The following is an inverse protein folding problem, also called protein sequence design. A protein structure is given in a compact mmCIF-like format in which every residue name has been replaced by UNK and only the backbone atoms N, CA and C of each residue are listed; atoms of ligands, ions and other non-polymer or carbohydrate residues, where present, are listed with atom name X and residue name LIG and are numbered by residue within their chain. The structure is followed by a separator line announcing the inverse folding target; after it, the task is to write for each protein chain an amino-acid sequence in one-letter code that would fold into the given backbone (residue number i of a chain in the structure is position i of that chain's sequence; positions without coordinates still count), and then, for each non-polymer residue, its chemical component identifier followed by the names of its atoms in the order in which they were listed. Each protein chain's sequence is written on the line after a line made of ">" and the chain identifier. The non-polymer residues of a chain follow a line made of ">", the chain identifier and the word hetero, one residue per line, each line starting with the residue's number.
data_IF_655123586918
#
_entry.id   IF_655123586918
#
_cell.length_a   1.000
_cell.length_b   1.000
_cell.length_c   1.000
_cell.angle_alpha   90.00
_cell.angle_beta   90.00
_cell.angle_gamma   90.00
#
_symmetry.space_group_name_H-M   'P 1'
#
loop_
_entity.id
_entity.type
_entity.pdbx_description
1 polymer ?
#
# COMPACT_ATOMS: atom_id res chain seq x y z
N UNK A 1 14.95 7.33 15.16
CA UNK A 1 15.78 8.43 15.74
C UNK A 1 16.06 9.60 14.41
N UNK A 2 15.48 10.58 14.93
CA UNK A 2 15.38 12.02 14.02
C UNK A 2 16.56 12.75 14.59
N UNK A 3 17.66 12.39 13.10
CA UNK A 3 18.72 13.36 13.20
C UNK A 3 18.50 14.99 12.23
N UNK A 4 18.59 15.83 13.74
CA UNK A 4 18.71 17.44 13.35
C UNK A 4 20.23 17.49 13.15
N UNK A 5 20.36 18.08 11.67
CA UNK A 5 21.52 18.68 11.42
C UNK A 5 21.30 19.77 11.55
N UNK A 6 22.51 20.08 12.36
CA UNK A 6 22.74 22.01 12.84
C UNK A 6 23.14 23.18 11.84
N UNK A 7 22.17 23.01 11.03
CA UNK A 7 22.18 24.40 9.97
C UNK A 7 21.38 24.02 9.17
N UNK A 8 21.55 25.05 7.89
CA UNK A 8 20.66 24.92 6.29
C UNK A 8 21.07 23.29 6.10
N UNK A 9 20.13 23.00 4.85
CA UNK A 9 20.18 21.57 4.76
C UNK A 9 21.02 21.14 3.22
N UNK A 10 21.82 22.42 2.85
CA UNK A 10 22.87 22.37 2.15
C UNK A 10 24.40 21.62 2.88
N UNK A 11 25.11 20.82 2.23
CA UNK A 11 26.51 20.16 2.58
C UNK A 11 26.43 19.55 3.53
N UNK A 12 25.49 18.24 3.68
CA UNK A 12 25.64 17.39 4.35
C UNK A 12 26.71 16.05 4.18
N UNK A 13 27.55 16.01 5.19
CA UNK A 13 28.76 14.57 5.27
C UNK A 13 28.07 13.52 5.85
N UNK A 14 28.40 12.44 4.84
CA UNK A 14 28.26 11.35 5.87
C UNK A 14 29.46 10.46 6.28
N UNK A 15 29.24 9.85 7.35
CA UNK A 15 30.34 9.09 8.08
C UNK A 15 29.89 7.59 8.07
N UNK A 16 30.68 6.55 7.54
CA UNK A 16 30.60 5.33 7.47
C UNK A 16 31.83 5.01 8.19
N UNK A 17 31.51 3.85 9.22
CA UNK A 17 32.51 2.90 9.76
C UNK A 17 31.99 1.48 9.34
N UNK A 18 33.59 0.69 9.42
CA UNK A 18 33.05 -0.81 8.96
C UNK A 18 33.51 -1.93 10.34
N UNK A 19 33.73 -1.44 11.57
CA UNK A 19 34.10 -1.70 12.51
C UNK A 19 33.27 -1.67 13.58
N UNK A 20 33.08 -2.26 14.60
CA UNK A 20 32.58 -1.94 16.36
C UNK A 20 33.89 -1.19 17.38
N UNK A 21 35.11 -1.04 16.45
CA UNK A 21 36.04 -0.12 16.98
C UNK A 21 35.56 1.20 16.89
N UNK A 22 35.00 1.96 17.88
CA UNK A 22 34.84 3.69 18.04
C UNK A 22 36.42 4.52 17.91
N UNK A 23 37.33 3.72 17.99
CA UNK A 23 38.52 4.33 17.69
C UNK A 23 38.97 4.60 15.99
N UNK A 24 37.99 3.92 15.41
CA UNK A 24 38.48 3.86 13.61
C UNK A 24 38.11 5.15 13.19
N UNK A 25 38.82 5.16 12.21
CA UNK A 25 38.65 6.64 11.24
C UNK A 25 37.95 6.53 10.48
N UNK A 26 36.56 7.10 10.28
CA UNK A 26 35.18 7.46 9.34
C UNK A 26 35.60 7.46 7.74
N UNK A 27 34.98 6.38 6.89
CA UNK A 27 35.17 7.10 5.31
C UNK A 27 34.01 8.21 5.14
N UNK A 28 34.37 9.11 4.85
CA UNK A 28 33.45 10.05 4.79
C UNK A 28 33.32 10.35 3.34
N UNK A 29 32.11 10.79 3.09
CA UNK A 29 31.54 11.10 1.63
C UNK A 29 30.84 12.10 1.69
N UNK A 30 30.52 12.99 0.58
CA UNK A 30 29.75 13.92 0.57
C UNK A 30 27.78 13.73 0.35
N UNK A 31 27.31 13.59 1.06
CA UNK A 31 25.95 13.38 1.13
C UNK A 31 25.39 14.09 -0.22
N UNK A 32 24.41 13.72 -0.91
CA UNK A 32 23.30 13.92 -2.15
C UNK A 32 22.32 14.46 -0.72
N UNK A 33 21.60 15.54 -0.82
CA UNK A 33 20.27 15.91 -0.46
C UNK A 33 19.41 16.13 -1.71
N UNK A 34 18.66 15.10 -1.19
CA UNK A 34 17.44 14.85 -2.38
C UNK A 34 15.91 15.86 -1.59
N UNK A 35 15.54 16.68 -1.91
CA UNK A 35 14.17 17.14 -1.67
C UNK A 35 13.51 16.25 -1.88
N UNK A 36 12.37 15.98 -0.95
CA UNK A 36 10.86 15.65 -1.56
C UNK A 36 9.80 16.75 -2.29
N UNK A 37 10.05 16.99 -3.41
CA UNK A 37 9.56 17.73 -3.64
C UNK A 37 8.05 17.23 -4.12
N UNK A 38 7.27 17.44 -2.99
CA UNK A 38 5.62 17.73 -3.07
C UNK A 38 5.12 18.11 -2.58
N UNK A 39 5.63 18.89 -1.44
CA UNK A 39 4.74 19.76 -0.09
C UNK A 39 5.51 21.18 -0.37
N UNK A 40 4.84 22.24 -0.66
CA UNK A 40 5.12 24.18 -0.79
C UNK A 40 4.65 24.14 1.27
N UNK A 41 5.14 23.31 1.62
CA UNK A 41 4.97 23.70 3.16
C UNK A 41 6.09 24.69 3.92
N UNK A 42 6.43 25.25 4.85
CA UNK A 42 7.18 26.09 5.58
C UNK A 42 8.55 24.65 6.41
N UNK A 43 7.75 23.31 6.16
CA UNK A 43 9.12 22.42 6.60
C UNK A 43 9.47 21.78 5.99
N UNK A 44 10.13 21.67 4.71
CA UNK A 44 10.99 20.82 4.12
C UNK A 44 11.62 19.65 4.48
N UNK A 45 11.49 18.07 3.55
CA UNK A 45 12.13 16.97 4.19
C UNK A 45 12.85 16.66 2.62
N UNK A 46 14.08 15.87 3.59
CA UNK A 46 15.22 15.22 2.08
C UNK A 46 15.60 14.05 2.60
N UNK A 47 16.01 13.25 1.78
CA UNK A 47 16.59 12.19 1.97
C UNK A 47 17.65 12.35 1.29
N UNK A 48 19.31 12.05 2.57
CA UNK A 48 20.30 12.08 2.04
C UNK A 48 20.74 10.72 1.42
N UNK A 49 21.42 10.81 0.42
CA UNK A 49 21.86 9.85 -0.39
C UNK A 49 23.56 9.93 0.15
N UNK A 50 23.82 8.90 0.48
CA UNK A 50 25.42 8.77 0.42
C UNK A 50 25.69 7.88 -0.60
N UNK A 51 26.64 8.54 -1.09
CA UNK A 51 27.43 7.39 -2.35
C UNK A 51 28.62 6.95 -2.04
N UNK A 52 28.90 5.53 -2.29
CA UNK A 52 29.70 4.82 -1.70
C UNK A 52 31.46 5.23 -2.67
N UNK A 53 31.72 6.13 -2.70
CA UNK A 53 33.17 6.41 -3.39
C UNK A 53 34.04 5.59 -3.41
N UNK A 54 34.40 4.72 -4.78
CA UNK A 54 35.07 3.43 -4.83
C UNK A 54 34.17 2.54 -4.72
N UNK A 55 34.13 1.67 -5.44
CA UNK A 55 32.92 0.38 -5.49
C UNK A 55 34.25 -1.02 -6.21
N UNK A 56 35.46 -0.24 -6.24
CA UNK A 56 36.14 -1.01 -6.85
C UNK A 56 37.29 -1.81 -5.48
N UNK A 57 37.03 -1.27 -3.84
CA UNK A 57 37.25 -2.20 -2.90
C UNK A 57 36.36 -2.22 -1.33
N UNK A 58 35.31 -1.81 -1.79
CA UNK A 58 34.25 -1.92 -0.52
C UNK A 58 33.56 -3.04 -1.19
N UNK A 59 34.03 -4.23 -0.25
CA UNK A 59 33.18 -5.46 -0.82
C UNK A 59 32.30 -6.23 0.61
N UNK A 60 31.91 -4.91 1.59
CA UNK A 60 30.45 -5.30 2.56
C UNK A 60 30.22 -3.79 2.70
N UNK A 61 28.81 -4.01 3.25
CA UNK A 61 28.31 -2.20 3.56
C UNK A 61 28.78 -2.04 5.00
N UNK A 62 29.04 -0.77 5.05
CA UNK A 62 29.53 -0.08 6.53
C UNK A 62 28.45 -0.47 7.86
N UNK A 63 29.01 -0.24 9.04
CA UNK A 63 28.19 -1.11 10.07
C UNK A 63 27.20 -0.04 10.53
N UNK A 64 27.50 0.97 10.98
CA UNK A 64 27.14 2.54 11.27
C UNK A 64 27.43 3.33 9.92
N UNK A 65 26.38 4.12 9.99
CA UNK A 65 26.26 5.76 9.22
C UNK A 65 25.85 7.04 10.20
N UNK A 66 26.55 8.03 10.34
CA UNK A 66 26.52 9.03 10.58
C UNK A 66 26.30 10.64 9.66
N UNK A 67 25.33 11.47 10.20
CA UNK A 67 25.58 12.62 9.67
C UNK A 67 25.88 13.76 10.27
N UNK A 68 26.50 14.38 9.37
CA UNK A 68 26.91 16.31 10.17
C UNK A 68 26.91 16.74 9.05
N UNK A 69 26.43 18.25 9.27
CA UNK A 69 26.73 19.35 8.38
C UNK A 69 28.08 20.00 7.93
N UNK A 70 28.16 20.98 7.37
CA UNK A 70 29.62 22.00 7.05
C UNK A 70 30.02 22.46 8.26
N UNK A 71 28.80 22.57 9.65
CA UNK A 71 30.19 22.95 10.59
C UNK A 71 30.63 22.23 11.66
N UNK A 72 30.46 21.08 11.55
CA UNK A 72 30.50 19.65 12.52
C UNK A 72 31.55 19.13 12.30
N UNK A 73 33.08 19.51 12.80
CA UNK A 73 34.34 18.19 12.07
C UNK A 73 34.68 17.29 12.37
N UNK A 74 32.90 16.56 13.72
CA UNK A 74 33.01 15.69 13.40
C UNK A 74 30.92 15.09 14.13
N UNK A 75 30.63 13.84 13.67
CA UNK A 75 29.12 13.50 13.77
C UNK A 75 29.42 12.98 15.20
N UNK A 76 27.71 14.09 15.76
CA UNK A 76 27.46 13.61 17.07
C UNK A 76 27.33 12.22 17.23
N UNK A 77 28.24 11.15 18.09
CA UNK A 77 28.79 9.97 18.13
C UNK A 77 27.31 9.44 18.81
N UNK A 78 26.66 9.93 19.60
CA UNK A 78 25.64 9.68 19.94
C UNK A 78 24.55 9.26 18.85
N UNK A 79 24.64 9.52 17.62
CA UNK A 79 23.75 9.86 16.57
C UNK A 79 24.67 8.71 15.60
N UNK A 80 24.80 7.51 15.88
CA UNK A 80 25.08 6.43 14.82
C UNK A 80 23.92 5.57 15.12
N UNK A 81 23.49 5.70 13.55
CA UNK A 81 22.62 4.41 13.06
C UNK A 81 23.45 3.15 12.87
N UNK A 82 22.79 1.96 13.47
CA UNK A 82 23.38 0.76 12.47
C UNK A 82 22.58 0.61 11.21
N UNK A 83 23.71 0.01 10.68
CA UNK A 83 23.11 0.30 8.68
C UNK A 83 22.46 -1.71 8.94
N UNK A 84 21.42 -1.06 8.54
CA UNK A 84 20.48 -2.51 7.78
C UNK A 84 20.41 -3.40 7.03
N UNK A 85 20.14 -4.36 7.12
CA UNK A 85 20.57 -5.17 5.92
C UNK A 85 22.12 -5.63 5.63
N UNK A 86 23.08 -5.30 6.44
CA UNK A 86 24.47 -5.23 6.19
C UNK A 86 24.99 -6.57 6.25
N UNK A 87 23.93 -7.90 6.27
CA UNK A 87 24.35 -9.10 5.92
C UNK A 87 24.04 -9.72 4.49
N UNK A 88 23.43 -8.67 3.62
CA UNK A 88 23.27 -8.54 2.02
C UNK A 88 24.59 -8.49 1.38
N UNK A 89 25.43 -9.63 1.14
CA UNK A 89 26.44 -10.18 0.64
C UNK A 89 26.04 -9.82 -1.17
N UNK A 90 26.37 -9.00 -1.46
CA UNK A 90 26.58 -8.81 -2.89
C UNK A 90 26.49 -9.76 -3.74
N UNK A 91 27.55 -10.89 -3.33
CA UNK A 91 27.76 -11.76 -4.01
C UNK A 91 26.76 -12.50 -4.69
N UNK A 92 25.71 -12.85 -3.58
CA UNK A 92 24.57 -13.94 -3.86
C UNK A 92 23.38 -12.74 -4.59
N UNK A 93 23.32 -11.74 -4.99
CA UNK A 93 22.83 -10.61 -5.60
C UNK A 93 22.91 -10.90 -6.91
N UNK A 94 24.03 -10.61 -7.76
CA UNK A 94 24.69 -11.28 -9.01
C UNK A 94 24.53 -12.36 -8.99
N UNK A 95 25.12 -13.95 -8.51
CA UNK A 95 24.71 -14.82 -8.62
C UNK A 95 23.01 -15.70 -9.16
N UNK A 96 22.38 -14.83 -8.48
CA UNK A 96 20.99 -15.60 -9.05
C UNK A 96 20.16 -14.13 -10.34
N UNK A 97 21.18 -13.86 -10.82
CA UNK A 97 20.43 -13.03 -12.48
C UNK A 97 20.66 -14.24 -13.19
N UNK A 98 21.37 -15.57 -12.80
CA UNK A 98 21.39 -16.51 -14.12
C UNK A 98 20.69 -17.72 -13.46
N UNK A 99 20.17 -17.84 -12.37
CA UNK A 99 19.62 -18.95 -11.44
C UNK A 99 17.98 -19.28 -12.61
N UNK A 100 16.87 -17.88 -12.96
CA UNK A 100 16.35 -18.24 -13.21
C UNK A 100 15.79 -18.42 -14.69
N UNK A 101 16.75 -18.46 -15.47
CA UNK A 101 17.35 -18.92 -16.64
C UNK A 101 17.38 -20.41 -17.18
N UNK A 102 17.38 -20.74 -16.06
CA UNK A 102 17.95 -22.72 -16.38
C UNK A 102 17.53 -23.80 -15.52
N UNK A 103 16.25 -24.86 -16.89
CA UNK A 103 16.75 -25.89 -16.35
C UNK A 103 17.57 -26.73 -15.29
N UNK A 104 17.21 -26.91 -13.79
CA UNK A 104 18.14 -27.38 -13.43
C UNK A 104 17.72 -28.80 -12.36
N UNK A 105 18.29 -29.80 -12.92
CA UNK A 105 18.85 -31.34 -12.63
C UNK A 105 19.81 -30.94 -12.19
N UNK A 106 19.65 -31.50 -10.48
CA UNK A 106 21.04 -32.23 -9.74
C UNK A 106 22.34 -31.70 -9.45
N UNK A 107 22.69 -31.62 -8.55
CA UNK A 107 23.00 -32.65 -7.06
C UNK A 107 23.49 -31.34 -5.93
N UNK A 108 23.26 -32.26 -4.88
CA UNK A 108 23.55 -31.50 -3.44
C UNK A 108 25.34 -31.49 -3.25
N UNK A 109 25.55 -30.38 -2.46
CA UNK A 109 26.47 -30.78 -1.32
C UNK A 109 26.42 -28.90 -0.41
N UNK A 110 26.10 -29.14 0.71
CA UNK A 110 26.02 -27.79 1.75
C UNK A 110 26.09 -26.24 1.08
N UNK A 111 25.03 -25.96 1.02
CA UNK A 111 24.67 -24.41 0.81
C UNK A 111 24.17 -23.78 2.22
N UNK A 112 25.07 -23.24 2.68
CA UNK A 112 24.78 -22.89 4.59
C UNK A 112 22.97 -21.47 3.39
N UNK A 113 22.47 -21.79 4.66
CA UNK A 113 20.83 -20.63 4.59
C UNK A 113 20.59 -19.58 4.41
N UNK A 114 21.35 -18.93 3.21
CA UNK A 114 21.63 -17.47 2.48
C UNK A 114 19.87 -17.30 1.22
N UNK A 115 19.60 -18.47 0.72
CA UNK A 115 18.80 -18.30 -0.33
C UNK A 115 16.99 -17.60 0.29
N UNK A 116 16.97 -17.74 1.44
CA UNK A 116 15.49 -18.10 2.29
C UNK A 116 15.44 -16.55 2.50
N UNK A 117 16.05 -15.06 1.89
CA UNK A 117 15.92 -13.61 2.26
C UNK A 117 14.95 -13.29 1.55
N UNK A 118 15.59 -13.37 -0.23
CA UNK A 118 14.85 -12.39 -1.40
C UNK A 118 13.67 -13.21 -1.65
N UNK A 119 12.54 -12.25 -1.94
CA UNK A 119 11.03 -12.71 -2.40
C UNK A 119 10.61 -12.25 -3.70
N UNK A 120 9.61 -12.62 -4.43
CA UNK A 120 9.04 -12.53 -5.84
C UNK A 120 8.01 -10.68 -5.63
N UNK A 121 7.45 -10.67 -4.24
CA UNK A 121 6.74 -9.61 -4.03
C UNK A 121 7.16 -9.02 -2.45
N UNK A 122 7.64 -7.26 -2.62
CA UNK A 122 7.22 -6.86 -1.40
C UNK A 122 5.88 -6.25 -1.38
N UNK A 123 5.14 -6.64 -0.81
CA UNK A 123 4.16 -5.25 -0.50
C UNK A 123 4.29 -4.61 0.38
N UNK A 124 4.19 -3.15 0.11
CA UNK A 124 4.78 -1.80 0.87
C UNK A 124 2.96 -1.20 1.17
N UNK A 125 2.73 -0.87 2.60
CA UNK A 125 1.25 -0.20 2.92
C UNK A 125 1.89 0.80 3.74
N UNK A 126 1.50 2.13 3.50
CA UNK A 126 1.41 3.47 3.59
C UNK A 126 1.61 3.35 5.44
N UNK A 127 2.06 4.76 6.08
CA UNK A 127 1.53 4.48 8.06
C UNK A 127 0.08 4.57 8.34
N UNK A 128 0.31 3.66 8.94
CA UNK A 128 -1.24 3.40 9.78
C UNK A 128 -2.08 4.24 10.54
N UNK A 129 -2.22 5.11 10.41
CA UNK A 129 -2.78 6.09 11.53
C UNK A 129 -4.22 6.29 12.23
N UNK A 130 -4.53 5.90 13.39
CA UNK A 130 -5.57 5.91 14.28
C UNK A 130 -6.15 4.84 13.68
N UNK A 131 -5.63 3.28 13.06
CA UNK A 131 -5.90 2.37 12.42
C UNK A 131 -6.76 1.37 13.27
N UNK A 132 -7.83 0.76 13.30
CA UNK A 132 -8.70 0.34 14.67
C UNK A 132 -9.32 -1.33 13.62
N UNK A 133 -9.01 -1.13 11.82
CA UNK A 133 -10.25 -2.05 11.30
C UNK A 133 -9.28 -3.41 11.24
N UNK A 134 -9.18 -4.22 11.84
CA UNK A 134 -8.23 -5.58 11.73
C UNK A 134 -8.98 -6.75 10.91
N UNK A 135 -9.98 -6.47 10.37
CA UNK A 135 -10.62 -7.17 9.09
C UNK A 135 -10.35 -6.72 8.04
N UNK A 136 -10.08 -5.80 7.94
CA UNK A 136 -9.61 -5.24 5.91
C UNK A 136 -8.15 -5.60 6.34
N UNK A 137 -7.23 -5.22 7.65
CA UNK A 137 -5.61 -5.58 7.47
C UNK A 137 -5.61 -7.23 7.14
N UNK A 138 -6.72 -8.08 8.29
CA UNK A 138 -6.37 -9.45 7.42
C UNK A 138 -6.91 -9.68 5.94
N UNK A 139 -7.98 -9.01 5.84
CA UNK A 139 -8.16 -9.32 4.23
C UNK A 139 -6.92 -8.69 2.85
N UNK A 140 -6.62 -8.07 3.54
CA UNK A 140 -5.49 -7.26 2.74
C UNK A 140 -4.62 -8.19 2.27
N UNK A 141 -3.78 -8.50 4.09
CA UNK A 141 -2.73 -9.67 4.19
C UNK A 141 -2.75 -10.90 3.37
N UNK A 142 -4.11 -11.84 3.67
CA UNK A 142 -4.60 -13.00 2.54
C UNK A 142 -5.15 -12.29 0.97
N UNK A 143 -5.31 -11.53 0.61
CA UNK A 143 -5.55 -11.26 -0.68
C UNK A 143 -4.07 -10.87 -1.08
N UNK A 144 -3.20 -10.09 -0.74
CA UNK A 144 -1.94 -9.92 -1.25
C UNK A 144 -0.90 -11.65 -1.13
N UNK A 145 -1.20 -12.20 -0.52
CA UNK A 145 -0.56 -13.27 -0.32
C UNK A 145 -1.52 -14.44 -1.70
N UNK A 146 -2.25 -14.30 -2.00
CA UNK A 146 -3.09 -15.23 -3.34
C UNK A 146 -2.29 -14.83 -4.04
N UNK A 147 -2.20 -13.41 -4.36
CA UNK A 147 -1.57 -12.66 -5.48
C UNK A 147 -0.25 -12.63 -5.53
N UNK A 148 0.66 -13.72 -4.68
CA UNK A 148 2.23 -14.07 -5.09
C UNK A 148 2.99 -13.07 -4.09
N UNK A 149 2.35 -12.27 -2.96
CA UNK A 149 3.42 -11.55 -2.28
C UNK A 149 3.91 -12.23 -0.86
N UNK A 150 5.48 -12.35 -0.84
CA UNK A 150 6.21 -12.77 -0.54
C UNK A 150 6.36 -12.54 1.09
N UNK A 151 6.29 -11.27 1.21
CA UNK A 151 6.58 -10.06 1.97
C UNK A 151 5.48 -8.88 2.28
N UNK A 152 4.99 -8.62 3.44
CA UNK A 152 4.45 -7.30 3.38
C UNK A 152 4.91 -6.61 4.73
N UNK A 153 5.37 -5.29 4.02
CA UNK A 153 6.07 -4.32 4.60
C UNK A 153 4.81 -2.89 5.39
N UNK A 154 4.65 -2.56 6.89
CA UNK A 154 3.72 -2.05 7.59
C UNK A 154 4.18 -1.11 8.50
N UNK A 155 3.59 0.14 8.12
CA UNK A 155 4.21 1.50 9.43
C UNK A 155 3.31 1.64 10.30
N UNK A 156 3.29 1.40 11.38
CA UNK A 156 2.78 1.73 12.86
C UNK A 156 2.86 2.86 12.92
N UNK A 157 2.23 3.77 13.16
CA UNK A 157 2.14 5.21 13.40
C UNK A 157 1.19 5.07 14.82
N UNK A 158 -0.06 5.10 14.74
CA UNK A 158 -1.26 4.50 15.70
C UNK A 158 -2.12 3.66 15.30
N UNK A 159 -2.06 2.81 15.98
CA UNK A 159 -2.49 1.56 15.64
C UNK A 159 -3.79 0.83 17.18
N UNK A 160 -5.22 0.56 17.19
CA UNK A 160 -5.29 -0.28 17.97
C UNK A 160 -5.25 -1.67 18.42
N UNK A 161 -5.77 -2.07 19.73
CA UNK A 161 -4.80 -3.24 20.03
C UNK A 161 -5.18 -4.84 19.67
N UNK A 162 -6.55 -4.42 18.81
CA UNK A 162 -7.23 -5.54 18.04
C UNK A 162 -6.28 -5.53 16.24
N UNK A 163 -5.56 -4.35 16.06
CA UNK A 163 -4.52 -4.54 14.74
C UNK A 163 -3.24 -5.02 15.04
N UNK A 164 -2.79 -4.55 16.48
CA UNK A 164 -1.63 -5.02 16.94
C UNK A 164 -1.74 -6.58 17.43
N UNK A 165 -2.84 -6.98 17.47
CA UNK A 165 -2.84 -8.45 17.92
C UNK A 165 -2.99 -9.30 16.50
N UNK A 166 -3.59 -8.91 15.45
CA UNK A 166 -3.08 -9.60 14.19
C UNK A 166 -1.56 -10.04 13.29
N UNK A 167 -1.30 -8.41 13.37
CA UNK A 167 0.09 -8.37 13.53
C UNK A 167 1.00 -9.21 14.12
N UNK A 168 0.67 -8.87 15.30
CA UNK A 168 1.72 -9.78 16.07
C UNK A 168 1.56 -11.06 15.85
N UNK A 169 0.33 -12.00 15.68
CA UNK A 169 -0.63 -13.06 15.17
C UNK A 169 0.73 -13.51 13.86
N UNK A 170 0.72 -12.43 13.07
CA UNK A 170 1.92 -13.33 11.49
C UNK A 170 3.24 -12.63 11.84
N UNK A 171 3.59 -11.90 12.60
CA UNK A 171 5.10 -12.05 12.70
C UNK A 171 5.52 -13.18 13.23
N UNK A 172 4.64 -13.55 14.25
CA UNK A 172 5.21 -14.92 15.15
C UNK A 172 4.69 -16.31 14.26
N UNK A 173 3.88 -16.67 13.36
CA UNK A 173 3.32 -17.41 12.72
C UNK A 173 4.87 -17.51 11.00
N UNK A 174 5.42 -16.27 10.86
CA UNK A 174 6.39 -16.96 9.99
C UNK A 174 7.50 -17.03 10.79
N UNK A 175 7.74 -16.36 11.76
CA UNK A 175 8.87 -16.60 13.06
C UNK A 175 9.21 -18.26 13.25
N UNK A 176 8.21 -18.84 13.81
CA UNK A 176 8.12 -19.95 13.89
C UNK A 176 8.15 -20.73 12.38
N UNK A 177 8.01 -20.16 11.21
CA UNK A 177 7.81 -21.06 10.18
C UNK A 177 6.66 -22.00 9.41
N UNK A 178 5.29 -21.36 9.89
CA UNK A 178 4.39 -22.28 10.45
C UNK A 178 3.84 -21.22 8.66
N UNK A 179 3.93 -20.22 8.32
CA UNK A 179 3.31 -19.02 7.08
C UNK A 179 4.47 -18.78 6.38
N UNK A 180 4.05 -19.01 5.33
CA UNK A 180 4.85 -18.24 4.34
C UNK A 180 5.49 -16.67 3.58
N UNK A 181 4.24 -16.08 3.85
CA UNK A 181 4.29 -14.53 4.04
C UNK A 181 5.04 -14.00 5.29
N UNK A 182 5.54 -13.43 4.80
CA UNK A 182 6.66 -12.67 5.93
C UNK A 182 5.88 -11.05 5.90
N UNK A 183 5.19 -10.81 7.10
CA UNK A 183 5.26 -9.55 8.09
C UNK A 183 5.98 -8.67 8.82
N UNK A 184 6.49 -7.73 8.02
CA UNK A 184 7.38 -6.61 9.14
C UNK A 184 6.46 -5.90 9.67
N UNK A 185 6.52 -5.13 10.57
CA UNK A 185 6.21 -3.77 11.38
C UNK A 185 7.23 -3.02 11.57
N UNK A 186 7.40 -1.86 11.29
CA UNK A 186 8.03 -0.33 12.01
C UNK A 186 7.48 -0.01 12.23
N UNK A 187 8.21 0.81 13.83
CA UNK A 187 7.28 1.80 14.18
C UNK A 187 7.77 2.98 13.37
N UNK A 188 6.78 3.87 13.05
CA UNK A 188 6.26 5.03 12.40
C UNK A 188 6.05 6.62 13.23
N UNK A 189 6.90 6.83 14.02
CA UNK A 189 7.09 7.66 14.99
C UNK A 189 7.91 9.02 14.72
N UNK A 190 6.75 9.59 14.04
CA UNK A 190 7.35 10.96 13.11
C UNK A 190 8.25 11.99 14.39
N UNK A 191 8.59 12.76 14.29
CA UNK A 191 8.92 13.66 15.17
C UNK A 191 7.49 14.80 15.08
N UNK A 192 7.13 15.85 16.33
CA UNK A 192 5.84 16.65 16.36
C UNK A 192 6.17 17.82 15.17
N UNK A 193 6.35 17.29 14.13
CA UNK A 193 5.92 18.02 12.62
C UNK A 193 5.07 18.30 12.18
N UNK A 194 4.39 19.17 11.42
CA UNK A 194 3.83 18.44 10.19
C UNK A 194 3.99 17.73 9.09
N UNK A 195 4.12 16.63 8.88
CA UNK A 195 4.20 15.96 7.52
C UNK A 195 3.04 15.64 6.82
N UNK A 196 2.75 16.32 5.77
CA UNK A 196 2.03 15.52 4.59
C UNK A 196 1.22 14.09 4.98
N UNK A 197 0.46 13.70 5.08
CA UNK A 197 -0.02 12.76 5.49
C UNK A 197 0.32 11.62 5.98
N UNK A 198 1.36 12.25 6.86
CA UNK A 198 1.90 10.83 8.22
C UNK A 198 2.97 10.66 7.08
N UNK A 199 3.53 11.33 6.48
CA UNK A 199 4.86 10.96 6.31
C UNK A 199 4.47 9.78 5.17
N UNK A 200 3.53 9.68 4.45
CA UNK A 200 3.39 8.13 3.53
C UNK A 200 3.93 8.42 2.59
N UNK A 201 4.93 9.15 1.99
CA UNK A 201 6.06 9.11 0.63
C UNK A 201 7.22 8.59 1.49
N UNK A 202 7.61 9.42 2.69
CA UNK A 202 8.45 8.98 3.23
C UNK A 202 8.90 7.67 3.53
N UNK A 203 7.51 6.86 4.14
CA UNK A 203 7.58 5.55 4.40
C UNK A 203 7.77 4.67 3.08
N UNK A 204 6.86 4.88 1.96
CA UNK A 204 7.02 4.33 0.54
C UNK A 204 8.18 4.22 0.34
N UNK A 205 9.04 5.63 0.14
CA UNK A 205 10.43 5.50 0.12
C UNK A 205 11.67 4.81 0.85
N UNK A 206 11.34 4.71 2.16
CA UNK A 206 12.09 3.90 3.33
C UNK A 206 11.80 2.06 2.52
N UNK A 207 10.56 1.88 2.38
CA UNK A 207 10.44 0.80 2.35
C UNK A 207 10.95 0.21 0.90
N UNK A 208 11.24 0.90 -0.30
CA UNK A 208 11.91 0.79 -1.22
C UNK A 208 13.51 0.93 -1.11
N UNK A 209 13.87 1.61 -0.52
CA UNK A 209 15.39 1.38 -0.43
C UNK A 209 15.68 0.32 0.93
N UNK A 210 15.06 -0.12 1.83
CA UNK A 210 14.80 -0.92 2.49
C UNK A 210 15.36 -2.51 2.08
N UNK A 211 13.96 -2.76 1.36
CA UNK A 211 13.72 -3.85 0.78
C UNK A 211 13.61 -3.85 -0.60
N UNK A 212 14.04 -3.25 -1.29
CA UNK A 212 13.90 -3.21 -2.97
C UNK A 212 14.92 -4.39 -3.46
N UNK A 213 16.14 -4.62 -2.73
CA UNK A 213 17.28 -5.25 -2.62
C UNK A 213 17.04 -6.75 -2.28
N UNK A 214 15.87 -7.05 -1.81
CA UNK A 214 15.42 -8.17 -1.06
C UNK A 214 14.16 -8.69 -1.68
N UNK A 215 13.96 -8.10 -2.98
CA UNK A 215 12.47 -8.16 -3.14
C UNK A 215 12.68 -8.26 -4.99
N UNK A 216 12.11 -9.21 -5.80
CA UNK A 216 12.30 -9.07 -7.60
C UNK A 216 11.31 -7.90 -7.65
N UNK A 217 9.96 -7.97 -7.45
CA UNK A 217 8.93 -6.39 -7.29
C UNK A 217 8.63 -5.69 -5.83
N UNK A 218 8.47 -4.61 -5.76
CA UNK A 218 7.44 -3.53 -4.88
C UNK A 218 6.30 -3.32 -5.41
N UNK A 219 5.61 -3.69 -4.43
CA UNK A 219 4.20 -2.99 -4.66
C UNK A 219 3.81 -2.39 -4.15
N UNK A 220 3.56 -1.19 -4.57
CA UNK A 220 2.69 0.17 -3.89
C UNK A 220 1.91 0.10 -4.00
N UNK A 221 0.50 -0.64 -2.80
CA UNK A 221 -0.72 -0.15 -2.18
C UNK A 221 -1.48 0.21 -1.51
N UNK A 222 -2.68 0.41 -1.11
CA UNK A 222 -3.08 0.74 0.20
C UNK A 222 -4.34 -0.16 0.48
N UNK A 223 -4.97 -0.08 1.92
CA UNK A 223 -5.26 -1.09 2.62
C UNK A 223 -6.40 -1.41 2.03
N UNK A 224 -7.11 -0.66 1.30
CA UNK A 224 -8.76 -0.64 0.87
C UNK A 224 -8.39 -0.73 -0.79
N UNK A 225 -7.39 -0.82 -1.07
CA UNK A 225 -7.13 -1.27 -2.94
C UNK A 225 -6.87 -2.69 -3.25
N UNK A 226 -6.86 -3.36 -4.43
CA UNK A 226 -5.79 -4.65 -4.30
C UNK A 226 -6.13 -4.50 -5.91
N UNK A 227 -5.01 -4.66 -6.56
CA UNK A 227 -4.51 -4.94 -7.96
C UNK A 227 -4.91 -6.28 -8.45
N UNK A 228 -5.78 -6.34 -9.12
CA UNK A 228 -6.19 -7.53 -9.22
C UNK A 228 -5.33 -8.12 -11.17
N UNK A 229 -5.15 -9.11 -11.20
CA UNK A 229 -4.76 -9.59 -12.71
C UNK A 229 -5.86 -10.35 -13.24
N UNK A 230 -6.68 -9.87 -13.97
CA UNK A 230 -8.02 -10.37 -14.52
C UNK A 230 -7.67 -11.58 -15.64
N UNK A 231 -7.11 -11.48 -16.50
CA UNK A 231 -6.78 -13.12 -17.23
C UNK A 231 -5.65 -13.89 -16.92
N UNK A 232 -4.88 -13.20 -15.51
CA UNK A 232 -3.78 -14.81 -15.12
C UNK A 232 -4.09 -14.54 -13.37
N UNK A 233 -3.41 -16.04 -13.24
CA UNK A 233 -4.24 -16.27 -11.47
C UNK A 233 -3.01 -15.32 -10.30
N UNK A 234 -2.44 -14.47 -10.74
CA UNK A 234 -1.91 -13.87 -9.62
C UNK A 234 -0.39 -12.71 -10.53
N UNK A 235 -0.16 -11.84 -9.84
CA UNK A 235 1.09 -10.75 -10.43
C UNK A 235 2.72 -11.57 -11.54
N UNK A 236 2.89 -12.80 -10.47
CA UNK A 236 3.73 -13.48 -11.59
C UNK A 236 3.57 -13.23 -12.48
N UNK A 237 2.46 -14.18 -13.13
CA UNK A 237 2.11 -14.92 -14.20
C UNK A 237 2.16 -13.34 -15.43
N UNK A 238 1.76 -12.37 -14.82
CA UNK A 238 1.25 -11.24 -15.43
C UNK A 238 2.98 -10.33 -15.69
N UNK A 239 3.12 -9.75 -14.95
CA UNK A 239 4.51 -9.39 -14.73
C UNK A 239 5.29 -10.24 -15.81
N UNK A 240 5.59 -11.02 -15.45
CA UNK A 240 6.30 -11.85 -16.69
C UNK A 240 6.17 -11.67 -18.23
N UNK A 241 4.65 -11.90 -18.33
CA UNK A 241 4.15 -11.62 -19.55
C UNK A 241 3.84 -9.81 -20.12
N UNK A 242 4.21 -8.88 -19.26
CA UNK A 242 4.30 -7.54 -19.36
C UNK A 242 5.72 -7.28 -20.20
N UNK A 243 6.87 -7.92 -19.20
CA UNK A 243 8.30 -8.07 -19.06
C UNK A 243 8.67 -8.57 -20.59
N UNK A 244 7.96 -9.32 -21.08
CA UNK A 244 8.37 -9.86 -21.97
C UNK A 244 7.96 -9.05 -23.30
N UNK A 245 6.68 -8.11 -23.38
CA UNK A 245 6.37 -7.47 -24.10
C UNK A 245 7.14 -6.12 -24.40
N UNK A 246 7.43 -5.73 -23.10
CA UNK A 246 7.93 -4.28 -23.03
C UNK A 246 9.24 -4.01 -22.03
N UNK A 247 10.23 -4.88 -22.21
CA UNK A 247 11.18 -5.03 -21.80
C UNK A 247 12.06 -3.94 -20.93
N UNK A 248 11.93 -2.71 -21.72
CA UNK A 248 12.73 -1.62 -21.26
C UNK A 248 11.63 -1.18 -19.76
N UNK A 249 10.94 -1.47 -19.64
CA UNK A 249 9.84 -0.72 -18.56
C UNK A 249 9.98 -1.07 -17.21
N UNK A 250 9.64 0.03 -16.33
CA UNK A 250 10.33 -0.45 -15.03
C UNK A 250 9.16 -0.63 -14.10
N UNK A 251 8.33 -0.04 -14.30
CA UNK A 251 7.00 -0.28 -13.42
C UNK A 251 5.46 -0.86 -14.68
N UNK A 252 4.84 -1.08 -13.54
CA UNK A 252 3.68 -1.71 -14.70
C UNK A 252 1.83 -1.37 -13.38
N UNK A 253 1.42 -0.18 -13.88
CA UNK A 253 0.09 0.66 -13.37
C UNK A 253 -0.70 0.04 -13.39
N UNK A 254 -1.86 -0.32 -12.48
CA UNK A 254 -2.98 -0.57 -12.56
C UNK A 254 -3.69 0.84 -12.32
N UNK A 255 -4.55 0.84 -13.51
CA UNK A 255 -5.93 2.04 -13.47
C UNK A 255 -6.86 1.69 -12.15
N UNK A 256 -7.34 2.68 -12.07
CA UNK A 256 -8.17 2.97 -10.40
C UNK A 256 -10.19 2.88 -11.04
N UNK A 257 -10.38 2.13 -9.69
CA UNK A 257 -11.88 1.67 -10.30
C UNK A 257 -12.54 1.84 -9.02
N UNK A 258 -13.58 2.68 -8.71
CA UNK A 258 -14.03 2.38 -7.19
C UNK A 258 -15.25 1.31 -7.03
N UNK A 259 -14.76 0.20 -6.01
CA UNK A 259 -15.77 -0.60 -5.36
C UNK A 259 -16.65 -0.07 -4.78
N UNK A 260 -18.17 0.46 -4.86
CA UNK A 260 -19.26 1.22 -4.11
C UNK A 260 -19.66 0.31 -3.00
N UNK A 261 -19.48 0.91 -1.64
CA UNK A 261 -19.47 0.46 -0.16
C UNK A 261 -21.19 0.58 -0.37
N UNK A 262 -22.02 1.54 -1.08
CA UNK A 262 -23.26 1.67 -0.33
C UNK A 262 -24.21 0.76 -1.54
N UNK A 263 -23.82 0.88 -2.26
CA UNK A 263 -25.16 -0.19 -3.35
C UNK A 263 -24.78 -1.22 -3.64
N UNK A 264 -23.74 -2.05 -3.24
CA UNK A 264 -23.56 -3.10 -3.22
C UNK A 264 -24.32 -4.06 -2.53
N UNK A 265 -24.07 -5.30 -3.40
CA UNK A 265 -24.57 -6.85 -2.61
C UNK A 265 -23.50 -7.81 -2.77
N UNK A 266 -23.49 -9.31 -1.56
CA UNK A 266 -22.40 -9.69 -1.64
C UNK A 266 -22.47 -10.68 -2.66
N UNK A 267 -21.34 -10.97 -3.11
CA UNK A 267 -21.50 -11.93 -4.41
C UNK A 267 -21.86 -13.37 -4.12
N UNK A 268 -22.56 -13.66 -5.33
CA UNK A 268 -23.38 -14.88 -5.10
C UNK A 268 -22.74 -16.06 -4.35
N UNK A 269 -23.52 -16.79 -3.42
CA UNK A 269 -22.83 -17.61 -2.46
C UNK A 269 -22.06 -17.65 -1.16
N UNK A 270 -21.94 -15.67 -1.21
CA UNK A 270 -21.14 -15.45 -0.35
C UNK A 270 -21.55 -14.54 1.26
N UNK A 271 -23.00 -14.27 0.69
CA UNK A 271 -23.87 -13.26 1.65
C UNK A 271 -23.26 -13.31 3.12
N UNK A 272 -23.62 -14.87 4.04
CA UNK A 272 -23.23 -14.60 5.04
C UNK A 272 -21.90 -14.74 5.58
N UNK A 273 -20.71 -15.40 4.92
CA UNK A 273 -19.25 -15.56 4.97
C UNK A 273 -19.15 -13.50 4.82
N UNK A 274 -19.65 -12.75 4.42
CA UNK A 274 -18.68 -11.62 3.76
C UNK A 274 -19.27 -10.50 5.10
N UNK A 275 -20.31 -10.89 5.64
CA UNK A 275 -20.80 -9.99 6.98
C UNK A 275 -20.04 -10.63 8.11
N UNK A 276 -20.09 -11.86 8.54
CA UNK A 276 -19.56 -12.77 9.14
C UNK A 276 -18.12 -12.66 9.31
N UNK A 277 -17.23 -12.26 8.28
CA UNK A 277 -16.12 -11.73 8.21
C UNK A 277 -15.31 -10.17 7.84
N UNK A 278 -16.42 -9.45 7.59
CA UNK A 278 -16.53 -8.31 7.20
C UNK A 278 -15.75 -7.59 5.94
N UNK A 279 -15.53 -8.75 4.99
CA UNK A 279 -14.37 -8.59 3.84
C UNK A 279 -15.23 -8.06 2.73
N UNK A 280 -14.93 -7.05 2.02
CA UNK A 280 -14.97 -5.73 1.11
C UNK A 280 -15.10 -6.80 -0.01
N UNK A 281 -14.09 -7.37 -0.27
CA UNK A 281 -13.71 -8.48 -1.33
C UNK A 281 -14.78 -9.34 -1.86
N UNK A 282 -15.75 -10.21 -0.94
CA UNK A 282 -16.73 -10.96 -0.90
C UNK A 282 -18.46 -9.95 -0.64
N UNK A 283 -18.05 -8.49 0.13
CA UNK A 283 -19.12 -8.20 0.72
C UNK A 283 -19.46 -6.88 -1.09
N UNK A 284 -18.45 -6.58 -1.44
CA UNK A 284 -19.13 -5.66 -2.80
C UNK A 284 -19.34 -5.92 -4.34
N UNK A 285 -19.77 -5.88 -5.05
CA UNK A 285 -20.03 -6.58 -6.67
C UNK A 285 -20.49 -5.25 -7.27
N UNK A 286 -20.78 -3.86 -6.88
CA UNK A 286 -20.65 -2.93 -7.86
C UNK A 286 -19.99 -2.35 -7.98
N UNK A 287 -19.19 -1.65 -9.00
CA UNK A 287 -18.16 -0.99 -9.54
C UNK A 287 -18.48 0.37 -10.32
N UNK A 288 -18.09 1.56 -9.97
CA UNK A 288 -17.93 2.54 -10.99
C UNK A 288 -17.62 1.53 -12.55
N UNK A 289 -18.32 2.83 -13.63
CA UNK A 289 -17.80 2.29 -14.70
C UNK A 289 -16.91 3.38 -15.06
N UNK A 290 -16.87 4.37 -14.06
CA UNK A 290 -15.03 5.02 -14.31
C UNK A 290 -14.49 4.44 -14.22
N UNK A 291 -12.90 4.38 -14.71
CA UNK A 291 -11.48 4.47 -14.56
C UNK A 291 -10.97 5.42 -14.94
N UNK A 292 -10.10 5.95 -13.33
CA UNK A 292 -9.34 6.49 -13.35
C UNK A 292 -8.02 7.02 -14.50
N UNK A 293 -7.73 7.49 -14.52
CA UNK A 293 -6.44 8.18 -15.95
C UNK A 293 -5.36 7.52 -14.76
N UNK A 294 -4.21 7.04 -15.41
CA UNK A 294 -2.95 6.62 -15.03
C UNK A 294 -2.37 7.09 -13.92
N UNK A 295 -2.00 8.76 -13.94
CA UNK A 295 -1.50 9.22 -12.52
C UNK A 295 -2.56 9.88 -11.52
N UNK A 296 -3.78 8.99 -12.17
CA UNK A 296 -5.27 9.59 -11.07
C UNK A 296 -5.55 8.22 -10.39
N UNK A 297 -5.08 8.04 -8.83
CA UNK A 297 -5.55 6.90 -8.23
C UNK A 297 -4.63 5.54 -8.55
N UNK A 298 -3.87 5.74 -9.47
CA UNK A 298 -3.39 3.93 -9.74
C UNK A 298 -2.47 3.65 -8.75
N UNK A 299 -1.59 2.45 -9.09
CA UNK A 299 -1.07 2.01 -8.27
C UNK A 299 -0.10 1.02 -8.78
N UNK A 300 1.42 0.53 -8.48
CA UNK A 300 2.29 0.46 -9.02
C UNK A 300 2.47 -0.95 -8.37
N UNK A 301 3.11 -1.59 -9.44
CA UNK A 301 4.11 -2.97 -9.37
C UNK A 301 5.09 -2.33 -9.71
N UNK A 302 6.89 -2.19 -9.27
CA UNK A 302 7.93 -1.79 -9.79
C UNK A 302 8.85 -2.64 -9.63
N UNK A 303 9.44 -2.65 -10.26
CA UNK A 303 11.26 -3.27 -10.61
C UNK A 303 12.21 -2.48 -9.57
N UNK A 304 12.59 -2.68 -8.14
CA UNK A 304 13.10 -1.56 -7.60
C UNK A 304 14.54 -1.33 -8.29
N UNK A 305 15.16 -2.29 -8.71
CA UNK A 305 16.66 -1.69 -9.20
C UNK A 305 16.55 -0.63 -10.75
N UNK A 306 15.84 -0.02 -11.17
CA UNK A 306 14.83 0.49 -11.94
C UNK A 306 14.49 1.88 -11.56
N UNK A 307 14.35 2.11 -10.18
CA UNK A 307 13.61 2.76 -9.28
C UNK A 307 14.32 3.71 -8.46
N UNK A 308 14.40 5.47 -8.23
CA UNK A 308 15.25 6.04 -7.50
C UNK A 308 13.89 6.24 -6.66
N UNK A 309 12.97 6.90 -6.91
CA UNK A 309 11.85 7.38 -6.08
C UNK A 309 10.86 7.32 -6.59
N UNK A 310 9.67 7.05 -5.72
CA UNK A 310 8.09 7.27 -5.92
C UNK A 310 7.30 7.86 -5.88
N UNK A 311 6.43 8.60 -6.14
CA UNK A 311 5.30 9.41 -5.78
C UNK A 311 3.56 8.36 -5.29
N UNK A 312 2.72 8.56 -5.12
CA UNK A 312 1.55 8.37 -4.77
C UNK A 312 0.97 7.20 -5.47
N UNK A 313 1.22 7.88 -6.84
CA UNK A 313 0.90 6.96 -8.01
C UNK A 313 1.38 6.99 -8.99
N UNK A 314 2.53 7.88 -8.98
CA UNK A 314 3.71 7.18 -9.93
C UNK A 314 4.72 7.24 -9.95
N UNK A 315 5.72 6.60 -10.54
CA UNK A 315 7.26 6.57 -10.67
C UNK A 315 8.00 8.06 -10.79
N UNK A 316 8.40 8.81 -9.72
CA UNK A 316 8.71 10.04 -10.03
C UNK A 316 10.49 10.07 -10.77
N UNK A 317 11.33 9.41 -10.32
CA UNK A 317 12.39 9.08 -11.36
C UNK A 317 13.29 7.59 -10.84
N UNK A 318 13.30 7.48 -12.40
CA UNK A 318 13.56 6.14 -12.84
C UNK A 318 14.16 5.38 -13.84
N UNK A 319 14.90 4.33 -14.61
CA UNK A 319 15.47 4.28 -15.66
C UNK A 319 14.67 3.52 -16.55
N UNK A 320 13.69 4.53 -16.81
CA UNK A 320 12.77 3.78 -18.24
C UNK A 320 10.87 4.18 -17.61
N UNK A 321 10.22 3.85 -18.58
CA UNK A 321 8.80 4.02 -18.66
C UNK A 321 8.03 2.87 -18.03
N UNK A 322 7.00 4.17 -17.31
CA UNK A 322 6.12 2.97 -16.36
C UNK A 322 4.72 2.25 -17.57
N UNK A 323 4.69 1.00 -17.54
CA UNK A 323 4.02 -0.24 -18.42
C UNK A 323 2.56 0.57 -18.07
N UNK A 324 1.36 1.07 -18.44
CA UNK A 324 -0.08 1.36 -18.11
C UNK A 324 -0.43 -0.07 -18.91
N UNK A 325 -0.91 -0.90 -17.95
CA UNK A 325 -1.82 -2.36 -18.19
C UNK A 325 -3.19 -2.04 -18.72
N UNK A 326 -3.59 -2.47 -19.67
CA UNK A 326 -5.05 -2.49 -20.55
C UNK A 326 -6.28 -3.14 -19.17
N UNK A 327 -6.73 -2.08 -18.89
CA UNK A 327 -8.31 -2.35 -17.72
C UNK A 327 -8.57 -3.84 -17.97
N UNK A 328 -8.75 -4.33 -18.97
CA UNK A 328 -8.89 -5.60 -19.39
C UNK A 328 -7.94 -6.76 -19.25
N UNK A 329 -7.02 -6.67 -18.63
CA UNK A 329 -5.87 -7.07 -18.75
C UNK A 329 -5.27 -7.41 -17.16
N UNK A 330 -5.35 -6.15 -16.57
CA UNK A 330 -5.31 -5.94 -14.72
C UNK A 330 -6.13 -4.79 -14.60
N UNK A 331 -6.96 -4.25 -13.61
CA UNK A 331 -7.65 -3.23 -13.07
C UNK A 331 -7.34 -3.07 -11.12
N UNK A 332 -6.65 -1.87 -10.82
CA UNK A 332 -7.39 -1.95 -9.33
C UNK A 332 -8.43 -1.40 -8.64
N UNK A 333 -8.96 -2.07 -8.01
CA UNK A 333 -10.13 -2.01 -7.52
C UNK A 333 -10.34 -1.52 -5.65
N UNK A 334 -10.68 0.09 -5.87
CA UNK A 334 -10.93 0.76 -4.47
C UNK A 334 -12.28 0.21 -4.45
N UNK A 335 -12.21 -0.35 -2.56
CA UNK A 335 -12.97 -0.55 -1.65
C UNK A 335 -13.33 0.68 -0.78
N UNK A 336 -14.38 1.59 -1.38
CA UNK A 336 -14.79 2.73 -0.48
C UNK A 336 -16.45 2.97 -0.80
N UNK A 337 -16.59 3.84 -0.14
CA UNK A 337 -17.50 5.10 -0.24
C UNK A 337 -17.35 5.99 -1.91
N UNK A 338 -18.61 6.01 -2.19
CA UNK A 338 -18.41 6.47 -3.24
C UNK A 338 -17.94 8.19 -3.50
N UNK A 339 -16.62 8.43 -4.45
CA UNK A 339 -16.40 9.44 -4.45
C UNK A 339 -17.12 10.93 -5.01
N UNK A 340 -18.14 10.48 -5.90
CA UNK A 340 -18.99 11.14 -6.42
C UNK A 340 -20.43 10.13 -6.45
N UNK A 341 -21.92 10.73 -5.87
CA UNK A 341 -23.05 10.03 -5.82
C UNK A 341 -23.90 9.58 -6.76
N UNK A 342 -23.16 9.88 -8.46
CA UNK A 342 -23.88 9.91 -9.67
C UNK A 342 -23.22 9.53 -10.51
N UNK A 343 -22.06 8.36 -10.18
CA UNK A 343 -21.42 7.66 -11.43
C UNK A 343 -22.41 6.60 -11.55
N UNK A 344 -22.47 5.93 -13.11
CA UNK A 344 -23.15 4.82 -13.61
C UNK A 344 -22.46 3.95 -12.98
N UNK A 345 -22.79 2.68 -12.62
CA UNK A 345 -21.94 1.44 -12.14
C UNK A 345 -22.27 0.09 -12.98
N UNK A 346 -21.61 -0.62 -12.98
CA UNK A 346 -21.22 -2.16 -13.16
C UNK A 346 -21.34 -2.89 -12.51
N UNK A 347 -22.20 -4.07 -12.61
CA UNK A 347 -21.94 -5.22 -12.12
C UNK A 347 -20.37 -5.67 -12.00
N UNK A 348 -19.88 -5.92 -10.92
CA UNK A 348 -18.27 -6.52 -11.37
C UNK A 348 -17.86 -7.52 -10.39
N UNK A 349 -18.04 -8.92 -10.53
CA UNK A 349 -17.85 -10.06 -9.47
C UNK A 349 -16.61 -10.74 -9.78
N UNK A 350 -15.74 -10.57 -10.17
CA UNK A 350 -14.70 -11.04 -10.99
C UNK A 350 -13.44 -11.06 -9.93
N UNK A 351 -13.27 -10.38 -9.01
CA UNK A 351 -12.49 -10.71 -7.77
C UNK A 351 -13.28 -11.43 -6.76
N UNK A 352 -14.64 -11.66 -6.58
CA UNK A 352 -14.79 -12.82 -5.79
C UNK A 352 -14.84 -14.06 -6.10
N UNK A 353 -15.34 -14.24 -7.85
CA UNK A 353 -15.56 -15.41 -8.42
C UNK A 353 -13.74 -16.07 -8.63
N UNK A 354 -13.47 -15.54 -8.84
CA UNK A 354 -11.57 -15.97 -8.47
C UNK A 354 -10.91 -16.07 -7.51
N UNK A 355 -10.79 -15.28 -6.56
CA UNK A 355 -10.54 -15.47 -5.40
C UNK A 355 -11.05 -15.19 -4.10
N UNK A 356 -12.43 -15.66 -3.87
CA UNK A 356 -13.48 -15.44 -3.04
C UNK A 356 -13.06 -16.49 -2.35
N UNK A 357 -13.19 -18.10 -3.12
CA UNK A 357 -13.48 -19.59 -2.10
C UNK A 357 -11.88 -19.57 -1.55
N UNK A 358 -10.54 -19.50 -1.99
CA UNK A 358 -9.65 -19.08 -1.24
C UNK A 358 -9.56 -18.11 -0.16
N UNK A 359 -10.00 -16.90 -0.36
CA UNK A 359 -9.94 -15.89 0.39
C UNK A 359 -10.84 -16.41 2.05
N UNK A 360 -11.43 -16.61 1.49
CA UNK A 360 -13.11 -17.00 2.55
C UNK A 360 -11.99 -18.64 3.55
N UNK A 361 -11.47 -19.57 2.62
CA UNK A 361 -10.56 -20.54 3.90
C UNK A 361 -9.44 -19.56 4.46
N UNK A 362 -8.64 -18.64 4.29
CA UNK A 362 -7.68 -17.82 4.46
C UNK A 362 -8.46 -17.25 5.77
N UNK A 363 -9.43 -16.61 5.84
CA UNK A 363 -10.63 -15.95 6.60
C UNK A 363 -10.92 -16.64 7.63
N UNK A 364 -11.60 -17.95 7.16
CA UNK A 364 -12.11 -18.74 7.93
C UNK A 364 -10.69 -19.68 8.95
N UNK A 365 -9.76 -19.41 8.60
CA UNK A 365 -8.22 -20.48 9.22
C UNK A 365 -7.71 -19.33 10.04
N UNK A 366 -7.32 -18.31 9.70
CA UNK A 366 -6.84 -16.95 10.22
C UNK A 366 -8.06 -16.71 11.75
N UNK A 367 -9.26 -16.31 11.21
CA UNK A 367 -9.99 -15.79 12.58
C UNK A 367 -10.44 -16.75 13.69
N UNK A 368 -10.17 -17.91 12.89
CA UNK A 368 -10.28 -19.34 14.11
C UNK A 368 -9.03 -19.19 15.07
N UNK A 369 -8.59 -18.86 15.08
CA UNK A 369 -7.25 -18.61 16.02
C UNK A 369 -7.16 -17.46 16.67
N UNK A 370 -8.01 -16.35 16.06
CA UNK A 370 -8.03 -14.65 16.64
C UNK A 370 -9.87 -14.92 17.60
N UNK A 371 -10.11 -15.63 18.11
CA UNK A 371 -11.74 -15.79 18.12
C UNK A 371 -11.59 -14.32 19.28
N UNK A 372 -10.83 -14.06 20.12
CA UNK A 372 -11.35 -12.83 21.42
C UNK A 372 -10.87 -11.81 20.55
N UNK A 373 -10.09 -11.64 19.23
CA UNK A 373 -9.89 -9.92 18.63
C UNK A 373 -10.96 -9.95 18.17
N UNK A 374 -11.33 -8.51 18.46
CA UNK A 374 -12.47 -7.53 17.57
C UNK A 374 -11.88 -7.47 16.25
N UNK A 375 -12.94 -7.79 15.18
CA UNK A 375 -12.58 -7.56 13.96
C UNK A 375 -12.61 -6.14 13.75
N UNK A 376 -12.80 -5.35 14.57
CA UNK A 376 -13.01 -3.74 14.00
C UNK A 376 -13.53 -3.37 12.55
N UNK A 377 -13.77 -2.12 11.97
CA UNK A 377 -14.49 -1.87 11.01
C UNK A 377 -15.94 -1.54 11.15
N UNK A 378 -16.21 -0.81 10.03
CA UNK A 378 -18.03 -1.16 9.32
C UNK A 378 -18.24 -2.58 9.11
N UNK A 379 -19.26 -3.15 9.55
CA UNK A 379 -19.84 -3.89 8.90
C UNK A 379 -20.35 -3.24 7.15
N UNK A 380 -19.97 -4.50 6.73
CA UNK A 380 -20.89 -4.17 5.44
C UNK A 380 -22.52 -4.23 5.62
N UNK A 381 -23.05 -2.75 5.54
CA UNK A 381 -24.53 -2.67 5.50
C UNK A 381 -25.37 -3.27 4.22
N UNK A 382 -26.16 -4.32 4.62
CA UNK A 382 -27.17 -4.61 3.78
C UNK A 382 -27.95 -3.14 3.05
N UNK A 383 -27.45 -2.94 1.95
CA UNK A 383 -28.49 -1.77 1.09
C UNK A 383 -29.38 -0.60 1.38
N UNK A 384 -29.08 -0.45 2.72
CA UNK A 384 -29.78 1.08 3.28
C UNK A 384 -29.28 2.39 2.80
N UNK A 385 -29.31 2.89 1.95
CA UNK A 385 -28.81 4.29 1.28
C UNK A 385 -28.50 5.17 2.35
N UNK A 386 -27.23 5.31 2.72
CA UNK A 386 -27.05 6.19 3.67
C UNK A 386 -26.98 7.71 3.07
N UNK A 387 -27.56 8.57 2.77
CA UNK A 387 -27.63 9.84 2.68
C UNK A 387 -26.70 10.34 3.30
N UNK A 388 -24.91 10.66 3.53
CA UNK A 388 -24.43 11.50 4.44
C UNK A 388 -24.63 12.68 4.63
N UNK A 389 -24.66 13.02 5.99
CA UNK A 389 -25.26 14.68 6.56
C UNK A 389 -24.99 15.94 5.94
N UNK A 390 -23.74 15.70 4.80
CA UNK A 390 -22.96 16.41 4.01
C UNK A 390 -23.51 16.76 2.56
N UNK A 391 -23.95 14.97 1.92
CA UNK A 391 -24.95 15.35 0.77
C UNK A 391 -26.40 15.80 1.04
N UNK A 392 -27.00 15.31 1.54
CA UNK A 392 -27.88 16.01 2.33
C UNK A 392 -28.18 17.99 2.78
N UNK A 393 -27.25 17.75 3.40
CA UNK A 393 -27.38 19.21 3.73
C UNK A 393 -27.01 20.30 2.00
N UNK A 394 -26.04 19.98 1.86
CA UNK A 394 -25.52 20.76 0.37
C UNK A 394 -26.92 20.49 -0.89
N UNK A 395 -27.50 19.54 -0.96
CA UNK A 395 -28.88 19.40 -1.78
C UNK A 395 -29.69 20.44 -1.07
N UNK A 396 -30.02 19.81 0.08
CA UNK A 396 -30.97 20.72 0.92
C UNK A 396 -30.84 22.07 0.36
N UNK A 397 -29.30 22.76 0.48
CA UNK A 397 -29.42 24.31 0.22
C UNK A 397 -29.50 24.68 -1.13
N UNK A 398 -28.97 23.73 -2.15
CA UNK A 398 -29.32 23.60 -3.20
C UNK A 398 -31.20 23.92 -3.82
N UNK A 399 -31.68 22.88 -3.21
CA UNK A 399 -33.10 23.14 -3.09
C UNK A 399 -34.03 24.08 -2.75
N UNK A 400 -33.17 25.10 -1.64
CA UNK A 400 -33.95 26.03 -0.73
C UNK A 400 -33.43 26.96 -1.28
N UNK A 401 -32.68 27.68 -2.17
CA UNK A 401 -32.52 28.58 -2.78
C UNK A 401 -34.12 29.42 -3.29
N UNK A 402 -33.80 30.71 -2.71
CA UNK A 402 -35.67 31.54 -3.26
C UNK A 402 -36.74 31.15 -1.68
N UNK A 403 -36.32 29.82 -0.68
CA UNK A 403 -37.29 29.80 0.22
C UNK A 403 -37.22 30.11 1.84
N UNK A 404 -35.67 30.40 1.74
CA UNK A 404 -35.15 30.92 3.32
C UNK A 404 -36.10 32.13 3.70
N UNK A 405 -36.79 31.39 4.92
CA UNK A 405 -37.73 31.74 6.09
C UNK A 405 -39.35 31.30 5.93
N UNK A 406 -39.43 30.14 4.62
CA UNK A 406 -40.79 29.54 4.57
C UNK A 406 -40.82 28.51 4.97
N UNK A 407 -39.94 27.35 5.16
CA UNK A 407 -39.49 25.78 5.61
C UNK A 407 -38.75 26.07 6.70
N UNK A 408 -39.16 24.93 7.90
CA UNK A 408 -38.54 24.55 8.62
C UNK A 408 -38.60 23.53 8.59
N UNK A 409 -37.31 22.47 8.14
CA UNK A 409 -37.38 21.21 8.39
C UNK A 409 -37.13 20.31 9.49
N UNK A 410 -38.51 19.96 9.93
CA UNK A 410 -37.69 18.85 10.52
C UNK A 410 -37.99 17.55 10.54
N UNK A 411 -36.88 16.75 10.82
CA UNK A 411 -37.05 14.62 10.37
C UNK A 411 -38.43 14.55 9.96
N UNK A 412 -38.35 14.35 8.28
CA UNK A 412 -38.67 12.93 7.84
C UNK A 412 -38.55 12.59 6.71
N UNK A 413 -37.58 12.04 5.76
CA UNK A 413 -37.38 10.87 4.94
C UNK A 413 -38.28 11.87 3.32
N UNK A 414 -36.66 12.11 2.49
CA UNK A 414 -37.08 12.75 0.95
C UNK A 414 -36.35 11.11 0.70
N UNK A 415 -37.57 10.40 -0.45
CA UNK A 415 -37.05 9.57 -1.55
C UNK A 415 -36.66 9.66 -2.68
N UNK A 416 -35.46 9.86 -3.17
CA UNK A 416 -35.64 9.87 -4.72
C UNK A 416 -34.12 8.67 -4.87
N UNK A 417 -34.76 7.92 -5.38
CA UNK A 417 -34.05 6.80 -6.09
C UNK A 417 -33.53 7.04 -7.58
N UNK A 418 -32.09 6.57 -7.75
CA UNK A 418 -31.70 7.20 -9.19
C UNK A 418 -32.48 6.13 -10.26
N UNK A 419 -32.89 6.97 -10.73
CA UNK A 419 -33.14 5.85 -12.59
C UNK A 419 -34.23 6.32 -12.72
N UNK A 420 -35.43 7.36 -12.30
CA UNK A 420 -35.98 8.32 -12.81
C UNK A 420 -36.44 9.60 -13.28
N UNK A 421 -36.55 9.99 -14.18
CA UNK A 421 -37.24 11.12 -15.10
C UNK A 421 -38.00 11.90 -13.84
N UNK A 422 -38.06 13.50 -13.71
CA UNK A 422 -39.11 14.30 -12.82
C UNK A 422 -40.50 13.62 -12.91
N UNK A 423 -40.67 13.52 -14.39
CA UNK A 423 -41.83 12.96 -14.73
C UNK A 423 -42.44 11.67 -14.40
N UNK A 424 -41.75 10.85 -13.94
CA UNK A 424 -41.84 9.50 -13.44
C UNK A 424 -41.75 9.46 -12.06
N UNK A 425 -40.94 10.61 -11.47
CA UNK A 425 -40.98 10.76 -9.61
C UNK A 425 -42.71 10.86 -8.97
N UNK A 426 -42.72 12.38 -10.68
CA UNK A 426 -43.92 12.30 -10.00
C UNK A 426 -45.33 11.39 -9.94
N UNK A 427 -45.29 10.87 -11.07
CA UNK A 427 -46.50 9.48 -10.98
C UNK A 427 -46.41 8.77 -9.60
N UNK A 428 -45.35 8.49 -9.31
CA UNK A 428 -45.56 7.23 -7.90
C UNK A 428 -46.04 8.11 -6.47
N UNK A 429 -45.98 9.35 -6.56
CA UNK A 429 -46.87 10.03 -5.15
C UNK A 429 -47.69 10.20 -5.28
N UNK A 430 -48.89 9.66 -6.65
CA UNK A 430 -50.19 10.51 -6.23
C UNK A 430 -50.85 8.71 -6.30
N UNK A 431 -50.53 7.19 -6.64
CA UNK A 431 -50.29 6.34 -6.13
C UNK A 431 -50.30 5.74 -4.60
N UNK A 432 -49.80 6.71 -3.99
CA UNK A 432 -49.79 5.93 -2.13
C UNK A 432 -51.09 6.69 -1.59
N UNK A 433 -52.00 7.57 -1.98
CA UNK A 433 -53.13 8.21 -1.65
C UNK A 433 -54.34 7.10 -1.36
N UNK A 434 -54.41 6.06 -1.91
CA UNK A 434 -55.87 5.26 -2.21
C UNK A 434 -54.86 3.64 -1.68
N UNK A 435 -54.05 3.48 -0.99
CA UNK A 435 -53.93 2.25 -0.03
C UNK A 435 -54.05 2.61 1.84
#
# INVERSE_FOLDING_TARGET
>A
MAIKPKGKTENVTCFFWFSSDLGSMPVIVQGIVKEMQSYASENAYAYIKCPSENQTEIKMPPLYVALANEHAKSPNRNVQLLVENREMCLHSIFENKTAFSGNKNNTGSDKHTYNKRIVEFTVCIPPMFKYDNAAQLVEKLEMVRLLGAGRVVLYNNSIAHNVHSVLHFYTQQWAAGNETLEVVVHPWNLPPIHVSYFGQIAAMDDCLYRYGWLSQYMVFDDLDEIMVPLRHDNWSVLIAEREKLYPDHVAFMFRSSVMNKDHSSPAHGFQADAFRYRSSVLAFTQRDNFIYEPNNKGKLIINPRKVETMEVHHVYEGNGPTDIIPVNQGILYHYRWPLLPCHFEVKDSRVASKFGKRLLARLKSVWSRLKSISMGGELPRPGFLRVSSEIFQRKHGEALEGLHNTINAANDIVLAGCGKTYAEAYLSIWNLSDA
#
